data_IF_529385076924
#
_entry.id   IF_529385076924
#
_cell.length_a   1.000
_cell.length_b   1.000
_cell.length_c   1.000
_cell.angle_alpha   90.00
_cell.angle_beta   90.00
_cell.angle_gamma   90.00
#
_symmetry.space_group_name_H-M   'P 1'
#
loop_
_entity.id
_entity.type
_entity.pdbx_description
1 polymer ?
#
# COMPACT_ATOMS: atom_id res chain seq x y z
N UNK A 1 24.42 5.28 -7.26
CA UNK A 1 23.65 6.69 -6.43
C UNK A 1 22.63 5.87 -6.14
N UNK A 2 22.29 5.45 -4.61
CA UNK A 2 21.01 4.69 -3.88
C UNK A 2 20.10 5.77 -3.35
N UNK A 3 19.50 5.88 -4.60
CA UNK A 3 18.02 6.78 -3.76
C UNK A 3 17.53 6.26 -2.48
N UNK A 4 17.73 6.62 -1.30
CA UNK A 4 16.46 5.69 -0.33
C UNK A 4 15.18 6.65 -0.03
N UNK A 5 14.54 5.85 -0.70
CA UNK A 5 13.26 6.36 -0.88
C UNK A 5 12.13 6.62 0.12
N UNK A 6 12.92 5.36 1.55
CA UNK A 6 12.00 5.54 2.69
C UNK A 6 11.99 4.48 3.26
N UNK A 7 11.73 5.01 4.64
CA UNK A 7 12.16 4.07 5.61
C UNK A 7 10.82 4.08 6.53
N UNK A 8 10.32 2.73 6.81
CA UNK A 8 9.56 2.85 8.27
C UNK A 8 9.10 1.71 8.83
N UNK A 9 8.76 1.87 10.14
CA UNK A 9 8.78 0.64 11.38
C UNK A 9 7.30 0.18 11.35
N UNK A 10 7.22 -1.20 11.14
CA UNK A 10 5.83 -1.27 11.59
C UNK A 10 6.03 -1.74 13.36
N UNK A 11 5.07 -1.23 14.17
CA UNK A 11 5.06 -0.75 15.65
C UNK A 11 3.84 -2.03 16.17
N UNK A 12 2.74 -1.46 15.16
CA UNK A 12 1.31 -1.97 15.46
C UNK A 12 0.76 -3.21 14.96
N UNK A 13 0.14 -4.23 15.60
CA UNK A 13 -0.23 -5.48 14.90
C UNK A 13 0.46 -7.07 14.11
N UNK A 14 1.77 -6.33 14.20
CA UNK A 14 2.73 -7.51 14.07
C UNK A 14 3.11 -8.07 15.38
N UNK A 15 3.16 -9.54 15.63
CA UNK A 15 3.94 -10.01 16.78
C UNK A 15 5.18 -9.92 16.79
N UNK A 16 6.10 -9.01 15.84
CA UNK A 16 7.49 -8.38 15.67
C UNK A 16 7.18 -7.47 15.51
N UNK A 17 8.57 -6.43 15.34
CA UNK A 17 8.85 -5.16 14.80
C UNK A 17 9.67 -5.16 13.16
N UNK A 18 8.82 -5.11 12.24
CA UNK A 18 9.63 -5.25 11.27
C UNK A 18 10.04 -3.74 10.59
N UNK A 19 11.00 -3.54 9.89
CA UNK A 19 11.70 -2.79 9.36
C UNK A 19 11.98 -2.85 7.94
N UNK A 20 10.72 -2.25 7.37
CA UNK A 20 10.68 -1.95 5.86
C UNK A 20 11.63 -0.63 5.29
N UNK A 21 12.30 -1.39 3.72
CA UNK A 21 13.38 -0.75 3.24
C UNK A 21 12.80 -0.75 1.62
N UNK A 22 12.63 0.56 0.94
CA UNK A 22 12.47 0.77 -0.23
C UNK A 22 13.39 0.56 -1.02
N UNK A 23 13.54 0.54 -1.92
CA UNK A 23 14.48 -0.04 -3.14
C UNK A 23 13.84 0.18 -4.66
N UNK A 24 14.62 0.34 -5.73
CA UNK A 24 13.90 0.96 -6.87
C UNK A 24 13.40 -0.67 -7.12
N UNK A 25 14.14 -1.51 -6.99
CA UNK A 25 13.26 -3.10 -7.38
C UNK A 25 12.27 -3.67 -6.93
N UNK A 26 12.89 -3.49 -5.46
CA UNK A 26 11.84 -4.43 -4.67
C UNK A 26 11.47 -3.49 -2.75
N UNK A 27 10.55 -3.66 -2.28
CA UNK A 27 10.35 -3.23 -0.76
C UNK A 27 10.99 -4.93 0.05
N UNK A 28 12.36 -4.84 0.59
CA UNK A 28 12.58 -5.39 1.72
C UNK A 28 12.47 -5.67 3.18
N UNK A 29 11.77 -6.50 3.88
CA UNK A 29 11.70 -6.57 5.05
C UNK A 29 12.75 -7.14 5.94
N UNK A 30 13.17 -6.43 6.54
CA UNK A 30 14.29 -7.19 7.78
C UNK A 30 13.17 -7.50 9.41
N UNK A 31 13.55 -8.35 10.48
CA UNK A 31 13.55 -8.40 11.34
C UNK A 31 14.68 -8.51 12.40
N UNK A 32 14.25 -8.83 13.73
CA UNK A 32 15.53 -9.12 14.39
C UNK A 32 16.51 -10.19 14.04
N UNK A 33 15.90 -11.25 13.55
CA UNK A 33 16.41 -12.26 13.19
C UNK A 33 17.48 -12.02 11.65
N UNK A 34 17.21 -10.95 10.83
CA UNK A 34 18.05 -10.61 9.90
C UNK A 34 16.63 -10.27 8.99
N UNK A 35 17.59 -10.96 7.19
CA UNK A 35 16.66 -10.37 6.44
C UNK A 35 15.11 -11.19 6.18
N UNK A 36 14.15 -10.73 6.29
CA UNK A 36 13.08 -11.70 5.56
C UNK A 36 12.65 -11.26 4.64
N UNK A 37 11.12 -11.23 4.37
CA UNK A 37 10.68 -11.12 2.81
C UNK A 37 10.98 -10.08 1.90
N UNK A 38 10.69 -10.33 0.99
CA UNK A 38 10.48 -9.01 -0.05
C UNK A 38 9.89 -8.93 -1.02
N UNK A 39 9.15 -8.21 -1.50
CA UNK A 39 7.97 -7.49 -2.24
C UNK A 39 8.66 -6.72 -3.59
N UNK A 40 8.34 -7.59 -4.92
CA UNK A 40 9.12 -7.43 -5.70
C UNK A 40 7.54 -5.98 -6.17
N UNK A 41 8.08 -4.84 -6.84
CA UNK A 41 7.37 -3.39 -6.74
C UNK A 41 8.58 -2.56 -7.49
N UNK A 42 8.68 -2.55 -8.98
CA UNK A 42 9.15 -1.70 -9.53
C UNK A 42 8.75 -0.02 -9.68
N UNK A 43 9.69 0.75 -10.28
CA UNK A 43 9.63 1.72 -10.11
C UNK A 43 10.09 2.53 -8.69
N UNK A 44 10.32 3.96 -9.01
CA UNK A 44 10.92 4.77 -7.36
C UNK A 44 9.70 4.67 -6.95
N UNK A 45 10.00 4.51 -5.52
CA UNK A 45 9.17 5.04 -4.32
C UNK A 45 9.71 6.16 -3.82
N UNK A 46 8.32 7.50 -3.92
CA UNK A 46 8.56 8.41 -3.32
C UNK A 46 8.55 8.37 -1.89
N UNK A 47 7.42 7.64 -0.92
CA UNK A 47 7.61 7.34 0.04
C UNK A 47 7.12 5.94 0.34
N UNK A 48 7.54 5.49 1.59
CA UNK A 48 6.71 4.29 2.05
C UNK A 48 6.26 4.45 3.49
N UNK A 49 5.28 3.77 4.49
CA UNK A 49 4.76 4.58 5.62
C UNK A 49 3.70 3.05 6.16
N UNK A 50 4.12 2.99 7.43
CA UNK A 50 3.20 1.82 8.06
C UNK A 50 2.15 2.32 8.80
N UNK A 51 0.46 1.91 8.26
CA UNK A 51 -0.62 2.69 8.70
C UNK A 51 -1.31 1.12 9.17
N UNK A 52 -1.31 1.20 10.44
CA UNK A 52 -1.86 -0.27 10.80
C UNK A 52 -0.70 -1.32 10.57
N UNK A 53 -2.15 -2.81 10.26
CA UNK A 53 -1.49 -3.54 9.69
C UNK A 53 -0.85 -3.43 7.75
N UNK A 54 -1.30 -2.27 7.45
CA UNK A 54 -0.90 -2.41 5.82
C UNK A 54 0.81 -1.12 5.93
N UNK A 55 1.29 -2.06 4.52
CA UNK A 55 2.22 -1.13 3.75
C UNK A 55 1.47 -0.32 2.97
N UNK A 56 1.84 1.34 3.34
CA UNK A 56 1.85 2.12 2.22
C UNK A 56 2.74 2.25 1.33
N UNK A 57 2.49 2.51 -0.13
CA UNK A 57 3.99 3.12 -0.87
C UNK A 57 3.38 3.97 -1.99
N UNK A 58 3.95 4.84 -2.05
CA UNK A 58 4.16 5.91 -3.19
C UNK A 58 4.68 5.56 -4.32
N UNK A 59 4.72 4.92 -5.49
CA UNK A 59 5.31 4.77 -6.04
C UNK A 59 5.27 6.19 -7.55
N UNK A 60 6.45 6.52 -8.44
CA UNK A 60 6.68 7.54 -9.44
C UNK A 60 6.34 6.36 -10.46
N UNK A 61 5.73 6.97 -11.38
CA UNK A 61 5.60 5.73 -12.72
C UNK A 61 6.63 7.33 -13.55
N UNK A 62 7.40 6.41 -14.21
CA UNK A 62 8.05 7.01 -15.12
C UNK A 62 7.86 6.54 -16.20
N UNK A 63 6.91 7.32 -17.55
CA UNK A 63 6.63 6.56 -19.02
C UNK A 63 7.82 5.67 -19.46
N UNK A 64 7.96 4.47 -19.61
CA UNK A 64 8.45 3.92 -20.48
C UNK A 64 8.83 4.06 -22.04
N UNK A 65 7.76 5.19 -22.78
CA UNK A 65 8.55 5.94 -23.66
C UNK A 65 9.34 6.68 -23.56
N UNK A 66 9.79 7.14 -22.73
CA UNK A 66 10.99 7.86 -22.35
C UNK A 66 12.57 7.50 -22.97
N UNK A 67 12.09 6.08 -23.74
CA UNK A 67 13.63 5.68 -24.27
C UNK A 67 13.56 6.09 -25.75
N UNK A 68 12.62 5.88 -26.61
CA UNK A 68 12.72 6.68 -28.00
C UNK A 68 12.74 8.36 -28.25
N UNK A 69 14.03 8.72 -28.67
CA UNK A 69 14.60 10.21 -28.58
C UNK A 69 13.88 10.86 -30.03
N UNK A 70 12.39 10.26 -30.45
CA UNK A 70 12.00 10.84 -32.21
C UNK A 70 10.76 11.69 -31.49
N UNK A 71 10.10 12.12 -30.68
CA UNK A 71 9.23 12.82 -29.94
C UNK A 71 9.36 14.24 -29.25
N UNK A 72 10.08 15.14 -29.88
CA UNK A 72 10.65 16.79 -29.27
C UNK A 72 8.93 17.08 -29.68
N UNK A 73 8.12 16.74 -28.84
CA UNK A 73 6.98 17.45 -28.78
C UNK A 73 6.72 18.58 -27.69
N UNK A 74 6.87 19.44 -26.80
CA UNK A 74 6.26 20.22 -25.91
C UNK A 74 4.89 19.47 -24.98
N UNK A 75 4.88 18.41 -24.63
CA UNK A 75 4.19 18.81 -23.27
C UNK A 75 4.65 18.37 -22.13
N UNK A 76 4.40 19.38 -21.19
CA UNK A 76 5.20 19.09 -19.88
C UNK A 76 5.17 17.97 -19.14
N UNK A 77 5.69 17.33 -18.61
CA UNK A 77 6.07 15.69 -18.57
C UNK A 77 5.61 15.70 -16.83
N UNK A 78 4.32 15.66 -16.82
CA UNK A 78 4.16 15.68 -15.52
C UNK A 78 3.92 14.65 -14.49
N UNK A 79 5.16 14.07 -14.06
CA UNK A 79 5.46 12.99 -13.14
C UNK A 79 4.28 12.09 -12.71
N UNK A 80 3.69 10.87 -12.85
CA UNK A 80 2.40 10.97 -12.63
C UNK A 80 2.82 9.80 -11.15
N UNK A 81 2.59 9.82 -9.94
CA UNK A 81 2.63 8.71 -8.55
C UNK A 81 1.21 8.26 -8.70
N UNK A 82 1.46 6.91 -8.04
CA UNK A 82 0.65 6.12 -7.78
C UNK A 82 0.71 5.58 -6.16
N UNK A 83 -0.41 5.73 -5.32
CA UNK A 83 -0.58 5.06 -3.98
C UNK A 83 -1.40 3.82 -3.82
N UNK A 84 -0.34 2.96 -3.57
CA UNK A 84 -0.46 1.50 -3.15
C UNK A 84 -0.75 1.32 -1.83
N UNK A 85 -1.53 0.86 -1.38
CA UNK A 85 -2.05 -0.04 0.14
C UNK A 85 -1.74 -1.17 -0.17
N UNK A 86 -0.77 -2.39 0.66
CA UNK A 86 -0.52 -3.60 0.68
C UNK A 86 -1.16 -4.00 2.14
N UNK A 87 -1.78 -5.21 2.04
CA UNK A 87 -1.87 -6.54 3.16
C UNK A 87 -1.08 -6.99 3.08
N UNK A 88 0.47 -6.87 4.25
CA UNK A 88 1.24 -7.61 4.33
C UNK A 88 1.29 -8.86 4.21
N UNK A 89 -0.01 -9.32 5.83
CA UNK A 89 -0.39 -10.70 6.35
C UNK A 89 -1.03 -11.46 5.12
N UNK A 90 -2.19 -10.85 4.56
CA UNK A 90 -2.63 -11.29 3.08
C UNK A 90 -2.49 -11.35 2.50
N UNK A 91 -1.08 -10.69 1.63
CA UNK A 91 -0.37 -11.02 0.23
C UNK A 91 -1.41 -10.12 -0.43
N UNK A 92 -1.63 -9.25 -0.33
CA UNK A 92 -2.32 -8.37 -1.76
C UNK A 92 -2.75 -7.03 -1.70
N UNK A 93 -3.00 -6.35 -2.82
CA UNK A 93 -2.81 -5.15 -2.70
C UNK A 93 -4.93 -4.81 -2.26
N UNK A 94 -4.86 -4.01 -0.92
CA UNK A 94 -6.17 -3.45 -0.45
C UNK A 94 -6.37 -2.40 -1.25
N UNK A 95 -5.36 -1.51 -2.02
CA UNK A 95 -6.31 -0.23 -2.65
C UNK A 95 -4.76 -0.14 -3.48
N UNK A 96 -5.48 0.84 -4.68
CA UNK A 96 -4.23 1.61 -5.49
C UNK A 96 -4.84 2.34 -6.30
N UNK A 97 -5.01 3.58 -6.26
CA UNK A 97 -4.68 5.01 -7.01
C UNK A 97 -3.93 5.61 -7.48
N UNK A 98 -3.86 6.20 -8.64
CA UNK A 98 -3.69 7.65 -9.16
C UNK A 98 -3.11 8.33 -8.00
N UNK A 99 -2.51 9.76 -7.43
CA UNK A 99 -2.61 10.50 -6.55
C UNK A 99 -1.58 11.67 -7.18
N UNK A 100 -1.94 12.91 -6.65
CA UNK A 100 -0.78 13.72 -6.78
C UNK A 100 0.20 14.06 -5.89
N UNK A 101 1.41 14.77 -6.26
CA UNK A 101 3.10 14.42 -5.30
C UNK A 101 2.64 14.40 -3.85
N UNK A 102 2.82 13.70 -2.92
CA UNK A 102 2.99 13.86 -1.72
C UNK A 102 3.75 14.63 -1.12
N UNK A 103 3.48 15.21 0.33
CA UNK A 103 5.04 15.95 1.00
C UNK A 103 4.92 15.17 2.23
N UNK A 104 3.94 14.71 2.41
CA UNK A 104 4.32 13.61 3.78
C UNK A 104 3.06 13.21 4.21
N UNK A 105 2.98 12.10 4.66
CA UNK A 105 2.24 11.04 5.42
C UNK A 105 2.19 10.75 7.05
N UNK A 106 1.03 10.83 7.41
CA UNK A 106 0.86 10.43 8.76
C UNK A 106 -0.33 9.74 9.25
N UNK A 107 -0.23 9.02 10.52
CA UNK A 107 -1.44 8.67 11.06
C UNK A 107 -1.69 9.11 12.04
N UNK A 108 -2.96 9.42 12.62
CA UNK A 108 -3.88 9.89 13.49
C UNK A 108 -5.02 9.47 13.85
N UNK A 109 -5.91 9.44 14.48
CA UNK A 109 -7.40 9.07 15.22
C UNK A 109 -7.70 8.15 14.30
N UNK A 110 -6.93 6.77 14.04
CA UNK A 110 -7.11 6.22 12.71
C UNK A 110 -7.57 5.66 11.83
N UNK A 111 -6.76 7.27 11.20
CA UNK A 111 -6.95 7.09 9.58
C UNK A 111 -5.23 7.51 8.75
N UNK A 112 -5.21 7.37 7.55
CA UNK A 112 -4.13 8.25 7.33
C UNK A 112 -3.89 9.15 6.56
N UNK A 113 -3.10 10.15 7.09
CA UNK A 113 -3.73 11.64 6.07
C UNK A 113 -2.24 11.74 5.39
N UNK A 114 -2.61 12.15 3.83
CA UNK A 114 -1.42 12.57 3.61
C UNK A 114 -1.56 14.27 2.75
N UNK A 115 -0.73 14.85 2.93
CA UNK A 115 -0.52 16.34 2.55
C UNK A 115 0.37 16.19 1.09
N UNK A 116 -0.13 16.69 0.33
CA UNK A 116 -0.22 17.14 -1.03
C UNK A 116 0.92 17.94 -1.38
N UNK A 117 1.88 18.08 -2.39
CA UNK A 117 2.87 19.26 -3.01
C UNK A 117 1.70 20.26 -2.97
N UNK A 118 0.38 20.11 -3.27
CA UNK A 118 -0.57 21.60 -3.94
C UNK A 118 -0.86 21.54 -2.18
N UNK A 119 -0.32 21.83 -1.39
CA UNK A 119 -0.86 21.69 0.45
C UNK A 119 -2.13 21.40 0.49
N UNK A 120 -3.17 20.50 -0.55
CA UNK A 120 -4.15 20.00 -0.29
C UNK A 120 -4.12 18.63 1.24
N UNK A 121 -4.79 18.26 2.10
CA UNK A 121 -4.31 17.21 2.66
C UNK A 121 -6.38 16.61 2.92
N UNK A 122 -5.51 15.47 2.32
CA UNK A 122 -6.69 14.21 2.33
C UNK A 122 -6.24 12.49 3.40
N UNK A 123 -7.68 12.44 3.40
CA UNK A 123 -7.61 11.32 4.93
C UNK A 123 -7.76 10.03 3.78
N UNK A 124 -7.56 8.82 4.35
CA UNK A 124 -8.19 7.47 4.04
C UNK A 124 -8.36 6.96 5.03
N UNK A 125 -9.62 5.93 5.27
CA UNK A 125 -10.23 5.46 6.35
C UNK A 125 -9.96 4.05 5.88
N UNK A 126 -9.38 3.37 7.16
CA UNK A 126 -9.72 1.66 7.06
C UNK A 126 -11.43 1.49 7.16
N UNK A 127 -11.94 0.64 5.89
CA UNK A 127 -13.31 0.14 5.86
C UNK A 127 -13.55 -0.50 7.23
N UNK A 128 -14.66 -0.94 7.58
CA UNK A 128 -15.24 -2.16 8.66
C UNK A 128 -14.81 -3.00 7.69
N UNK A 129 -14.90 -4.49 9.15
CA UNK A 129 -14.98 -5.79 8.51
C UNK A 129 -16.06 -6.26 7.08
N UNK A 130 -17.12 -5.86 7.92
CA UNK A 130 -18.20 -6.03 6.53
C UNK A 130 -18.46 -5.66 5.24
N UNK A 131 -17.59 -4.30 5.03
CA UNK A 131 -17.99 -3.54 3.59
C UNK A 131 -16.36 -4.13 3.17
N UNK A 132 -15.26 -4.92 4.11
CA UNK A 132 -14.13 -5.51 3.18
C UNK A 132 -14.67 -6.77 2.39
N UNK A 133 -15.24 -7.63 3.24
CA UNK A 133 -15.82 -8.77 3.35
C UNK A 133 -16.91 -8.92 1.83
N UNK A 134 -18.01 -8.09 1.66
CA UNK A 134 -18.42 -7.73 0.89
C UNK A 134 -17.78 -7.69 -0.45
N UNK A 135 -16.88 -6.51 -0.76
CA UNK A 135 -16.26 -5.93 -1.74
C UNK A 135 -15.41 -7.43 -2.25
N UNK A 136 -14.60 -8.21 -1.04
CA UNK A 136 -14.08 -9.30 -1.47
C UNK A 136 -14.84 -10.38 -2.52
N UNK A 137 -16.08 -10.80 -1.63
CA UNK A 137 -16.80 -11.68 -2.37
C UNK A 137 -17.29 -10.66 -3.55
N UNK A 138 -17.80 -10.22 -3.55
CA UNK A 138 -18.05 -9.24 -5.56
C UNK A 138 -16.43 -9.34 -6.19
N UNK A 139 -15.78 -9.55 -5.84
CA UNK A 139 -14.12 -9.57 -6.50
C UNK A 139 -13.59 -11.40 -6.86
N UNK A 140 -14.52 -11.92 -6.21
CA UNK A 140 -14.56 -13.40 -6.01
C UNK A 140 -13.15 -13.90 -5.17
N UNK A 141 -12.49 -12.71 -4.37
CA UNK A 141 -11.76 -13.00 -3.64
C UNK A 141 -11.99 -14.09 -2.11
N UNK A 142 -12.33 -15.36 -2.50
CA UNK A 142 -12.87 -16.14 -1.54
C UNK A 142 -11.97 -16.54 -0.23
N UNK A 143 -10.74 -16.85 -0.81
CA UNK A 143 -10.10 -17.39 -0.04
C UNK A 143 -9.21 -16.53 0.92
N UNK A 144 -9.32 -14.94 0.41
CA UNK A 144 -8.89 -13.67 1.02
C UNK A 144 -10.02 -13.62 2.15
N UNK A 145 -11.14 -13.57 1.32
CA UNK A 145 -12.44 -13.13 2.54
C UNK A 145 -12.29 -13.91 3.93
N UNK A 146 -12.26 -15.35 3.66
CA UNK A 146 -12.21 -16.30 4.90
C UNK A 146 -11.09 -16.60 5.60
N UNK A 147 -9.96 -15.90 5.31
CA UNK A 147 -8.83 -15.95 6.33
C UNK A 147 -9.16 -14.46 6.76
N UNK A 148 -9.33 -13.84 6.55
CA UNK A 148 -9.58 -12.47 7.07
C UNK A 148 -11.01 -12.35 8.08
N UNK A 149 -11.94 -13.26 7.46
CA UNK A 149 -13.25 -13.43 8.83
C UNK A 149 -12.67 -14.14 9.79
N UNK A 150 -11.99 -15.25 9.49
CA UNK A 150 -11.04 -15.95 10.44
C UNK A 150 -10.52 -15.33 11.46
N UNK A 151 -9.60 -14.86 11.10
CA UNK A 151 -8.30 -13.87 11.86
C UNK A 151 -9.34 -12.71 13.01
N UNK A 152 -10.12 -12.15 12.55
CA UNK A 152 -11.24 -11.31 13.61
C UNK A 152 -12.30 -12.24 14.04
N UNK A 153 -12.14 -13.21 14.01
CA UNK A 153 -13.01 -14.02 14.94
C UNK A 153 -14.85 -13.86 14.18
N UNK A 154 -14.99 -14.01 12.92
CA UNK A 154 -16.13 -13.78 12.76
C UNK A 154 -16.27 -15.39 12.36
N UNK A 155 -18.28 -15.20 13.17
CA UNK A 155 -18.71 -16.48 13.62
C UNK A 155 -19.05 -16.81 12.10
N UNK A 156 -18.91 -18.47 11.85
CA UNK A 156 -19.13 -19.02 10.73
C UNK A 156 -20.69 -18.49 10.41
N UNK A 157 -21.37 -18.64 11.62
CA UNK A 157 -22.71 -18.47 11.14
C UNK A 157 -22.97 -17.38 9.70
N UNK A 158 -22.22 -16.27 10.70
CA UNK A 158 -22.77 -14.68 9.90
C UNK A 158 -21.93 -14.86 8.52
N UNK A 159 -21.39 -15.68 8.37
CA UNK A 159 -20.67 -16.10 6.80
C UNK A 159 -21.99 -16.63 5.90
N UNK A 160 -22.59 -17.56 6.44
CA UNK A 160 -23.68 -18.23 5.55
C UNK A 160 -24.92 -17.05 4.91
N UNK A 161 -25.23 -16.59 6.12
CA UNK A 161 -25.73 -14.88 5.24
C UNK A 161 -25.33 -14.32 4.28
N UNK A 162 -24.21 -13.93 4.13
CA UNK A 162 -23.51 -13.45 3.52
C UNK A 162 -23.69 -14.16 1.66
N UNK A 163 -23.85 -15.37 1.51
CA UNK A 163 -24.21 -16.31 0.67
C UNK A 163 -25.36 -17.20 -0.15
N UNK A 164 -26.70 -15.86 0.48
CA UNK A 164 -27.68 -16.30 0.67
C UNK A 164 -28.00 -15.03 -0.40
#
# INVERSE_FOLDING_TARGET
MYVFSGMTIATEGLQEAHFAMARKDAIYFYSHEGRGQCYAIEGEKSAIFWFRNYLVVVTKETPMWSRSSADMHKGTKEDRYNLSIFDVQNKFIAYSAPIKPIKALASEWGYLYGLGMDRKLFHLAEKDIQSKLDLLFKKNFYDIAIKIAKNHQYDAEGLVDIFR
#
